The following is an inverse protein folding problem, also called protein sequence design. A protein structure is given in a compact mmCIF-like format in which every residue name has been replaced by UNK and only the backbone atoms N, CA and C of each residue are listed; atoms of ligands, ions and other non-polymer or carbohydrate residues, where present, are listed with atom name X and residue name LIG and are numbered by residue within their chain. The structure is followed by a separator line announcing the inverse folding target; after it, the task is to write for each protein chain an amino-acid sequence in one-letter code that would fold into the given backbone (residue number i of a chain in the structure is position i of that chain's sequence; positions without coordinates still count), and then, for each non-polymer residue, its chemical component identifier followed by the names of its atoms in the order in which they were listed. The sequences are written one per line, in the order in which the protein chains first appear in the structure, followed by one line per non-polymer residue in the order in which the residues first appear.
data_IF_383664452089
#
_entry.id   IF_383664452089
#
_cell.length_a   1.000
_cell.length_b   1.000
_cell.length_c   1.000
_cell.angle_alpha   90.00
_cell.angle_beta   90.00
_cell.angle_gamma   90.00
#
_symmetry.space_group_name_H-M   'P 1'
#
loop_
_entity.id
_entity.type
_entity.pdbx_description
1 polymer ?
#
# COMPACT_ATOMS: atom_id res chain seq x y z
N UNK A 1 18.24 3.16 -10.44
CA UNK A 1 18.56 4.06 -9.57
C UNK A 1 18.59 3.88 -8.46
N UNK A 2 19.84 3.50 -7.17
CA UNK A 2 19.75 3.50 -5.76
C UNK A 2 18.37 3.81 -4.74
N UNK A 3 18.62 3.28 -3.81
CA UNK A 3 17.31 4.34 -2.42
C UNK A 3 18.32 5.18 -2.41
N UNK A 4 19.56 5.92 -2.39
CA UNK A 4 20.33 7.01 -1.87
C UNK A 4 19.62 8.06 -3.11
N UNK A 5 20.23 7.52 -4.45
CA UNK A 5 19.82 8.90 -5.40
C UNK A 5 17.91 8.77 -5.29
N UNK A 6 17.18 7.92 -4.82
CA UNK A 6 15.85 8.64 -4.58
C UNK A 6 15.71 9.18 -3.58
N UNK A 7 16.56 9.01 -2.20
CA UNK A 7 16.51 9.62 -1.48
C UNK A 7 16.84 11.45 -1.45
N UNK A 8 17.78 11.21 -2.13
CA UNK A 8 18.69 12.18 -2.28
C UNK A 8 17.97 13.36 -3.30
N UNK A 9 17.14 12.97 -3.92
CA UNK A 9 16.55 13.66 -5.38
C UNK A 9 15.02 13.98 -4.23
N UNK A 10 14.43 13.58 -3.38
CA UNK A 10 13.54 13.93 -2.92
C UNK A 10 13.72 14.97 -1.48
N UNK A 11 14.80 15.61 -1.69
CA UNK A 11 15.32 16.46 -0.33
C UNK A 11 14.89 17.62 -0.47
N UNK A 12 13.85 17.87 -1.18
CA UNK A 12 12.83 19.13 -0.90
C UNK A 12 12.26 19.26 0.31
N UNK A 13 11.73 20.45 0.82
CA UNK A 13 11.14 20.09 2.23
C UNK A 13 9.88 20.49 2.40
N UNK A 14 9.32 19.16 2.57
CA UNK A 14 8.36 18.84 2.64
C UNK A 14 7.50 17.78 3.69
N UNK A 15 7.11 18.01 4.40
CA UNK A 15 6.92 17.56 6.15
C UNK A 15 6.69 15.86 6.35
N UNK A 16 7.42 15.18 7.45
CA UNK A 16 6.98 14.71 8.28
C UNK A 16 6.35 13.26 7.54
N UNK A 17 6.46 12.10 7.35
CA UNK A 17 6.00 11.03 7.59
C UNK A 17 5.35 10.42 5.97
N UNK A 18 5.40 11.40 4.74
CA UNK A 18 4.68 10.74 3.56
C UNK A 18 5.96 9.66 3.28
N UNK A 19 5.31 8.80 2.39
CA UNK A 19 5.87 7.79 1.19
C UNK A 19 6.95 8.53 0.12
N UNK A 20 7.49 8.62 0.84
CA UNK A 20 8.96 9.35 -0.73
C UNK A 20 8.02 9.15 -2.22
N UNK A 21 7.99 9.83 -2.95
CA UNK A 21 6.93 9.77 -4.17
C UNK A 21 8.34 9.49 -5.11
N UNK A 22 8.54 8.83 -5.99
CA UNK A 22 9.65 8.44 -6.47
C UNK A 22 9.91 9.79 -7.84
N UNK A 23 10.51 10.07 -7.77
CA UNK A 23 11.28 11.54 -8.76
C UNK A 23 11.38 11.11 -10.06
N UNK A 24 11.46 10.31 -10.64
CA UNK A 24 11.31 9.62 -12.05
C UNK A 24 12.66 9.37 -12.60
N UNK A 25 13.58 9.77 -12.24
CA UNK A 25 14.99 9.78 -12.33
C UNK A 25 15.34 8.83 -13.52
N UNK A 26 15.10 7.21 -13.36
CA UNK A 26 15.10 6.33 -14.42
C UNK A 26 14.10 6.11 -14.80
N UNK A 27 12.85 7.25 -15.40
CA UNK A 27 11.62 6.90 -15.85
C UNK A 27 11.78 7.11 -17.49
N UNK A 28 12.63 7.43 -17.93
CA UNK A 28 13.12 7.47 -19.15
C UNK A 28 14.61 6.65 -20.10
N UNK A 29 14.79 5.75 -19.08
CA UNK A 29 16.38 5.70 -19.42
C UNK A 29 15.73 3.63 -19.53
N UNK A 30 15.10 3.30 -20.98
CA UNK A 30 14.95 2.34 -21.16
C UNK A 30 16.10 1.40 -21.72
N UNK A 31 16.85 2.62 -22.06
CA UNK A 31 18.21 1.78 -23.24
C UNK A 31 19.69 1.96 -22.52
N UNK A 32 19.87 2.31 -21.60
CA UNK A 32 21.02 2.10 -20.98
C UNK A 32 21.61 1.01 -19.88
N UNK A 33 21.65 -0.18 -21.05
CA UNK A 33 22.15 -0.93 -20.94
C UNK A 33 23.54 -0.74 -20.01
N UNK A 34 23.66 -0.09 -18.50
CA UNK A 34 25.08 -0.48 -17.74
C UNK A 34 25.42 -1.79 -17.68
N UNK A 35 26.09 -2.34 -18.21
CA UNK A 35 27.02 -3.61 -18.01
C UNK A 35 26.94 -3.44 -17.14
N UNK A 36 25.80 -4.06 -16.06
CA UNK A 36 26.42 -4.67 -14.98
C UNK A 36 26.36 -6.37 -15.42
N UNK A 37 27.66 -7.32 -15.17
CA UNK A 37 27.96 -8.66 -15.26
C UNK A 37 27.32 -9.39 -14.05
N UNK A 38 26.32 -8.59 -13.45
CA UNK A 38 25.33 -9.53 -12.50
C UNK A 38 24.11 -9.45 -12.74
N UNK A 39 23.39 -10.67 -13.08
CA UNK A 39 22.29 -10.70 -13.68
C UNK A 39 20.86 -10.19 -12.18
N UNK A 40 19.97 -9.14 -12.89
CA UNK A 40 19.17 -8.49 -11.83
C UNK A 40 19.40 -8.00 -10.23
N UNK A 41 19.80 -6.57 -10.71
CA UNK A 41 19.45 -6.00 -9.37
C UNK A 41 19.10 -4.96 -9.82
N UNK A 42 17.82 -4.53 -10.27
CA UNK A 42 16.93 -3.28 -10.53
C UNK A 42 15.23 -3.46 -10.33
N UNK A 43 14.55 -2.94 -9.91
CA UNK A 43 13.10 -3.25 -9.24
C UNK A 43 12.76 -2.46 -10.65
N UNK A 44 11.63 -3.08 -10.74
CA UNK A 44 10.20 -2.77 -12.12
C UNK A 44 9.51 -1.91 -11.33
N UNK A 45 8.84 -0.59 -12.17
CA UNK A 45 8.08 -0.12 -11.22
C UNK A 45 6.68 0.10 -12.42
N UNK A 46 5.60 0.51 -11.34
CA UNK A 46 4.48 0.83 -12.54
C UNK A 46 5.00 2.40 -13.20
N UNK A 47 4.95 2.69 -14.57
CA UNK A 47 4.76 4.06 -15.01
C UNK A 47 3.63 4.60 -15.23
N UNK A 48 3.07 5.34 -13.99
CA UNK A 48 2.26 6.20 -13.84
C UNK A 48 1.59 7.18 -14.64
N UNK A 49 0.39 7.04 -15.79
CA UNK A 49 0.73 8.18 -16.50
C UNK A 49 0.31 9.99 -15.76
N UNK A 50 0.56 10.33 -16.66
CA UNK A 50 0.47 11.95 -15.99
C UNK A 50 -0.47 12.52 -15.71
N UNK A 51 -1.14 13.26 -14.57
CA UNK A 51 -2.31 14.32 -14.63
C UNK A 51 -3.22 13.34 -14.29
N UNK A 52 -3.31 11.96 -13.64
CA UNK A 52 -4.15 11.13 -13.46
C UNK A 52 -4.56 11.30 -11.98
N UNK A 53 -6.32 11.15 -12.15
CA UNK A 53 -6.99 11.14 -10.91
C UNK A 53 -7.49 9.53 -10.71
N UNK A 54 -7.19 8.90 -9.72
CA UNK A 54 -7.83 7.24 -9.19
C UNK A 54 -9.33 8.05 -8.27
N UNK A 55 -10.83 7.19 -8.97
CA UNK A 55 -11.85 7.68 -8.51
C UNK A 55 -12.54 6.58 -7.72
N UNK A 56 -12.67 5.59 -6.64
CA UNK A 56 -13.41 4.94 -6.11
C UNK A 56 -14.21 4.89 -5.14
N UNK A 57 -15.30 4.13 -4.87
CA UNK A 57 -16.52 4.35 -3.91
C UNK A 57 -15.67 3.10 -3.08
N UNK A 58 -15.70 3.48 -1.68
CA UNK A 58 -15.46 3.16 -0.71
C UNK A 58 -16.81 2.60 0.08
N UNK A 59 -16.96 1.03 0.75
CA UNK A 59 -18.45 0.75 1.35
C UNK A 59 -18.30 1.82 2.60
N UNK A 60 -17.35 2.32 3.36
CA UNK A 60 -17.40 3.02 4.46
C UNK A 60 -16.76 4.64 4.37
N UNK A 61 -16.05 4.62 3.85
CA UNK A 61 -15.50 6.21 3.31
C UNK A 61 -15.73 7.01 2.13
N UNK A 62 -16.90 6.68 1.65
CA UNK A 62 -17.30 7.17 0.46
C UNK A 62 -16.54 6.95 -0.83
N UNK A 63 -17.02 8.23 -1.23
CA UNK A 63 -16.56 8.32 -2.52
C UNK A 63 -14.96 8.77 -2.27
N UNK A 64 -13.71 8.27 -2.86
CA UNK A 64 -12.19 8.70 -2.55
C UNK A 64 -11.91 9.10 -3.98
N UNK A 65 -11.10 10.26 -4.07
CA UNK A 65 -10.33 10.83 -4.92
C UNK A 65 -8.66 10.81 -4.72
N UNK A 66 -7.61 10.09 -5.42
CA UNK A 66 -6.48 10.70 -4.93
C UNK A 66 -5.72 10.88 -6.68
N UNK A 67 -5.01 11.91 -6.42
CA UNK A 67 -4.27 12.31 -7.82
C UNK A 67 -2.91 11.99 -7.48
N UNK A 68 -2.83 10.97 -8.70
CA UNK A 68 -1.38 10.04 -8.45
C UNK A 68 -0.08 10.73 -8.24
N UNK A 69 0.54 11.94 -8.92
CA UNK A 69 1.41 12.70 -8.81
C UNK A 69 1.30 13.66 -7.21
N UNK A 70 0.25 13.80 -6.78
CA UNK A 70 0.33 14.22 -4.92
C UNK A 70 0.61 12.83 -4.45
N UNK A 71 -0.26 12.08 -4.72
CA UNK A 71 0.24 11.00 -3.41
C UNK A 71 0.83 9.49 -3.59
N UNK A 72 1.70 9.29 -5.00
CA UNK A 72 2.15 8.30 -4.96
C UNK A 72 3.08 7.58 -6.13
N UNK A 73 2.81 8.36 -7.41
CA UNK A 73 3.73 8.39 -8.45
C UNK A 73 4.15 6.70 -8.88
N UNK A 74 5.34 6.66 -9.69
CA UNK A 74 5.68 5.84 -9.94
C UNK A 74 6.31 4.86 -9.07
N UNK A 75 5.17 3.24 -8.56
CA UNK A 75 4.88 2.60 -7.57
C UNK A 75 5.86 1.43 -8.26
N UNK A 76 6.80 0.78 -7.43
CA UNK A 76 7.23 -0.39 -7.20
C UNK A 76 6.36 -1.89 -7.45
N UNK A 77 6.88 -2.63 -8.73
CA UNK A 77 6.08 -3.65 -9.20
C UNK A 77 6.50 -5.04 -8.90
N UNK A 78 8.28 -4.68 -8.75
CA UNK A 78 8.71 -5.90 -9.21
C UNK A 78 10.11 -5.82 -8.36
N UNK A 79 10.68 -6.07 -6.73
CA UNK A 79 12.10 -5.96 -6.62
C UNK A 79 13.03 -6.42 -7.07
N UNK A 80 14.38 -5.74 -6.76
CA UNK A 80 15.81 -6.39 -7.26
C UNK A 80 15.97 -7.74 -6.81
N UNK A 81 15.60 -8.29 -5.32
CA UNK A 81 15.59 -9.59 -5.00
C UNK A 81 14.66 -10.37 -5.42
N UNK A 82 14.24 -9.89 -6.87
CA UNK A 82 12.63 -10.72 -7.04
C UNK A 82 11.78 -11.66 -6.64
N UNK A 83 11.18 -10.68 -5.63
CA UNK A 83 10.00 -11.16 -5.00
C UNK A 83 8.89 -9.80 -5.73
N UNK A 84 7.65 -9.95 -6.05
CA UNK A 84 6.71 -8.80 -6.28
C UNK A 84 6.30 -7.93 -4.83
N UNK A 85 6.16 -7.01 -5.59
CA UNK A 85 5.17 -5.38 -4.40
C UNK A 85 3.95 -6.28 -3.83
N UNK A 86 4.17 -5.63 -2.65
CA UNK A 86 2.82 -5.83 -2.06
C UNK A 86 1.79 -5.45 -3.19
N UNK A 87 1.87 -4.32 -3.42
CA UNK A 87 0.82 -3.81 -5.18
C UNK A 87 0.26 -4.93 -5.95
N UNK A 88 1.84 -5.18 -6.66
CA UNK A 88 0.97 -6.78 -7.84
C UNK A 88 0.80 -7.90 -7.26
N UNK A 89 1.64 -8.28 -5.65
CA UNK A 89 1.19 -10.10 -5.20
C UNK A 89 -0.84 -10.07 -5.07
N UNK A 90 -0.69 -8.94 -4.12
CA UNK A 90 -2.12 -8.68 -3.73
C UNK A 90 -3.32 -8.44 -5.10
N UNK A 91 -3.15 -8.07 -5.65
CA UNK A 91 -3.80 -7.48 -6.77
C UNK A 91 -4.09 -8.93 -7.41
N UNK A 92 -3.01 -9.96 -7.71
CA UNK A 92 -2.99 -10.65 -8.56
C UNK A 92 -3.44 -11.73 -7.81
N UNK A 93 -3.80 -12.24 -6.81
CA UNK A 93 -3.86 -13.19 -5.71
C UNK A 93 -5.22 -13.04 -5.62
N UNK A 94 -6.13 -11.70 -5.56
CA UNK A 94 -7.14 -11.47 -4.89
C UNK A 94 -8.22 -11.55 -6.63
N UNK A 95 -7.10 -11.38 -7.63
CA UNK A 95 -7.80 -11.98 -8.81
C UNK A 95 -8.07 -13.18 -9.38
N UNK A 96 -6.86 -14.00 -9.14
CA UNK A 96 -6.70 -15.45 -9.49
C UNK A 96 -7.75 -16.46 -8.12
N UNK A 97 -8.01 -15.44 -6.87
CA UNK A 97 -9.16 -15.73 -6.22
C UNK A 97 -10.64 -16.16 -5.92
N UNK A 98 -11.04 -15.03 -7.12
CA UNK A 98 -12.16 -14.52 -7.11
C UNK A 98 -12.75 -13.80 -5.91
N UNK A 99 -11.49 -12.89 -5.24
CA UNK A 99 -12.29 -11.82 -4.75
C UNK A 99 -12.90 -10.80 -4.95
N UNK A 100 -14.53 -10.96 -4.03
CA UNK A 100 -15.62 -9.94 -4.24
C UNK A 100 -15.52 -8.32 -3.69
N UNK A 101 -14.84 -8.90 -2.49
CA UNK A 101 -14.84 -7.60 -1.90
C UNK A 101 -13.43 -7.77 -0.96
N UNK A 102 -12.79 -6.48 -0.77
CA UNK A 102 -11.31 -6.41 0.38
C UNK A 102 -12.22 -5.18 1.50
N UNK A 103 -11.67 -6.25 2.36
CA UNK A 103 -12.40 -5.26 3.89
C UNK A 103 -10.90 -5.51 4.27
N UNK A 104 -10.44 -4.55 4.91
CA UNK A 104 -8.90 -3.74 5.35
C UNK A 104 -8.55 -2.47 6.08
N UNK A 105 -7.47 -2.41 6.99
CA UNK A 105 -7.67 -1.26 7.00
C UNK A 105 -7.66 -0.02 6.33
N UNK A 106 -8.17 1.14 6.98
CA UNK A 106 -8.36 3.04 6.06
C UNK A 106 -6.69 3.18 6.09
N UNK A 107 -5.85 2.52 6.70
CA UNK A 107 -3.80 3.09 6.24
C UNK A 107 -3.51 2.55 4.98
N UNK A 108 -4.70 1.35 4.64
CA UNK A 108 -3.82 1.24 3.25
C UNK A 108 -4.79 1.51 1.86
N UNK A 109 -5.60 2.40 2.10
CA UNK A 109 -6.81 3.63 1.33
C UNK A 109 -5.53 3.83 -0.35
N UNK A 110 -4.50 4.13 0.03
CA UNK A 110 -3.27 5.00 -1.10
C UNK A 110 -3.14 3.44 -1.85
N UNK A 111 -2.72 2.67 -1.00
CA UNK A 111 -2.78 1.51 -2.04
C UNK A 111 -3.75 0.80 -3.11
N UNK A 112 -5.14 0.93 -1.86
CA UNK A 112 -6.05 0.63 -3.22
C UNK A 112 -6.25 1.40 -4.55
N UNK A 113 -5.66 3.07 -4.49
CA UNK A 113 -5.79 3.83 -5.36
C UNK A 113 -4.62 2.96 -6.65
N UNK A 114 -3.28 2.37 -6.07
CA UNK A 114 -2.10 2.04 -6.87
C UNK A 114 -2.96 0.38 -7.31
N UNK A 115 -3.34 -0.14 -6.42
CA UNK A 115 -3.85 -1.62 -7.40
C UNK A 115 -5.30 -1.45 -8.08
N UNK A 116 -5.77 -0.72 -8.31
CA UNK A 116 -6.71 -0.14 -9.58
C UNK A 116 -6.07 -0.01 -10.76
N UNK A 117 -4.96 0.71 -10.51
CA UNK A 117 -4.04 0.99 -12.25
C UNK A 117 -3.82 -0.40 -12.46
N UNK A 118 -3.51 -1.19 -11.48
CA UNK A 118 -2.82 -2.52 -11.85
C UNK A 118 -4.49 -3.23 -12.38
N UNK A 119 -5.12 -3.56 -12.03
CA UNK A 119 -6.37 -3.78 -12.44
C UNK A 119 -6.60 -3.21 -13.52
N UNK A 120 -6.72 -2.34 -13.50
CA UNK A 120 -6.77 -1.37 -14.89
C UNK A 120 -5.99 -2.03 -16.28
N UNK A 121 -4.76 -2.35 -16.15
CA UNK A 121 -3.54 -2.47 -16.87
C UNK A 121 -3.37 -3.74 -17.46
N UNK A 122 -4.06 -4.60 -16.84
CA UNK A 122 -4.42 -6.25 -16.41
C UNK A 122 -6.01 -6.40 -17.02
N UNK A 123 -6.56 -5.45 -17.70
CA UNK A 123 -7.83 -6.12 -17.92
C UNK A 123 -8.59 -6.13 -16.73
N UNK A 124 -8.80 -6.40 -15.68
CA UNK A 124 -9.37 -7.00 -14.85
C UNK A 124 -10.24 -6.00 -13.91
N UNK A 125 -11.54 -6.90 -13.55
CA UNK A 125 -12.42 -6.25 -12.87
C UNK A 125 -12.08 -6.22 -11.63
N UNK A 126 -12.45 -4.96 -10.56
CA UNK A 126 -11.51 -4.77 -8.95
C UNK A 126 -12.37 -5.36 -8.43
N UNK A 127 -12.30 -5.73 -7.12
CA UNK A 127 -13.66 -5.98 -6.37
C UNK A 127 -13.52 -4.97 -5.42
N UNK A 128 -14.76 -4.71 -4.80
CA UNK A 128 -15.24 -3.77 -3.82
C UNK A 128 -14.33 -3.57 -2.90
N UNK A 129 -14.54 -2.49 -2.37
CA UNK A 129 -13.38 -1.87 -1.19
C UNK A 129 -14.03 -1.43 0.26
N UNK A 130 -13.87 -1.82 1.11
CA UNK A 130 -14.65 -1.71 2.27
C UNK A 130 -13.12 -1.18 3.46
N UNK A 131 -12.65 0.11 3.80
CA UNK A 131 -11.62 0.34 4.72
C UNK A 131 -12.04 0.44 6.66
N UNK A 132 -11.43 -0.60 7.18
CA UNK A 132 -11.98 -0.40 8.20
C UNK A 132 -11.70 1.03 9.48
N UNK A 133 -11.78 1.19 10.53
CA UNK A 133 -11.18 2.65 11.08
C UNK A 133 -9.91 2.11 11.81
N UNK A 134 -8.97 2.51 11.86
CA UNK A 134 -7.47 1.86 13.07
C UNK A 134 -8.63 1.83 14.58
N UNK A 135 -7.85 0.42 14.98
CA UNK A 135 -7.86 0.53 16.43
C UNK A 135 -6.90 1.91 17.09
N UNK A 136 -7.88 2.34 18.09
CA UNK A 136 -6.40 3.23 19.06
C UNK A 136 -6.55 3.06 20.32
N UNK A 137 -5.61 3.49 20.47
CA UNK A 137 -5.70 3.64 22.72
C UNK A 137 -6.54 4.50 23.05
N UNK A 138 -6.58 4.62 24.39
CA UNK A 138 -7.31 5.63 25.19
C UNK A 138 -6.99 6.91 25.07
N UNK A 139 -5.62 7.58 24.39
CA UNK A 139 -5.18 8.61 24.18
C UNK A 139 -5.48 9.19 22.46
N UNK A 140 -5.81 8.25 21.85
CA UNK A 140 -6.24 8.25 20.37
C UNK A 140 -4.97 8.04 19.29
N UNK A 141 -4.38 7.42 19.97
CA UNK A 141 -2.97 6.64 19.61
C UNK A 141 -3.13 5.32 18.90
N UNK A 142 -2.65 5.51 17.41
CA UNK A 142 -2.69 4.57 16.75
C UNK A 142 -2.24 2.99 17.59
N UNK A 143 -3.03 1.89 18.15
CA UNK A 143 -2.07 0.65 18.68
C UNK A 143 -1.57 -0.30 17.81
N UNK A 144 -0.34 0.22 17.66
CA UNK A 144 1.00 -0.01 17.30
C UNK A 144 1.47 -1.86 18.18
N UNK A 145 1.81 -3.09 17.52
CA UNK A 145 2.47 -4.02 17.96
C UNK A 145 2.93 -3.90 19.45
N UNK A 146 4.30 -3.28 19.36
CA UNK A 146 4.84 -2.42 20.66
C UNK A 146 4.23 -2.87 22.02
N UNK A 147 2.30 -2.44 21.68
CA UNK A 147 1.92 -2.45 23.14
C UNK A 147 1.40 -3.66 23.42
N UNK A 148 2.44 -4.53 24.37
CA UNK A 148 2.15 -5.96 24.19
C UNK A 148 0.77 -6.42 24.42
N UNK A 149 0.54 -5.60 25.29
CA UNK A 149 -1.00 -5.71 26.06
C UNK A 149 -2.13 -5.89 25.77
N UNK A 150 -2.39 -5.75 24.02
CA UNK A 150 -3.39 -5.93 23.15
C UNK A 150 -3.34 -6.90 22.50
N UNK A 151 -2.27 -7.97 22.53
CA UNK A 151 -1.73 -8.85 21.60
C UNK A 151 -2.86 -10.30 21.38
N UNK A 152 -3.34 -11.02 20.64
CA UNK A 152 -4.61 -11.97 20.51
C UNK A 152 -3.73 -13.00 21.63
N UNK A 153 -2.53 -12.97 21.82
CA UNK A 153 -1.36 -14.02 22.90
C UNK A 153 -2.03 -13.34 24.19
N UNK A 154 -1.88 -12.31 24.22
CA UNK A 154 -1.95 -11.70 25.82
C UNK A 154 -3.00 -11.81 26.23
N UNK A 155 -4.56 -11.70 25.13
CA UNK A 155 -5.74 -11.46 25.18
C UNK A 155 -5.90 -13.10 25.36
N UNK A 156 -5.31 -13.81 25.34
CA UNK A 156 -5.60 -15.79 25.46
C UNK A 156 -5.55 -15.67 26.87
N UNK A 157 -4.01 -14.98 27.24
CA UNK A 157 -3.55 -15.39 28.61
C UNK A 157 -4.16 -14.35 29.51
N UNK A 158 -4.83 -13.91 29.21
CA UNK A 158 -5.97 -12.87 30.35
C UNK A 158 -7.12 -13.82 30.83
N UNK A 159 -7.12 -14.89 30.33
CA UNK A 159 -8.03 -15.61 30.56
C UNK A 159 -9.87 -15.26 29.98
N UNK A 160 -9.71 -14.19 29.39
CA UNK A 160 -11.04 -14.02 28.82
C UNK A 160 -11.54 -14.81 27.85
N UNK A 161 -12.51 -14.74 27.70
CA UNK A 161 -13.55 -15.25 26.53
C UNK A 161 -13.06 -14.40 25.27
N UNK A 162 -13.50 -14.92 24.26
CA UNK A 162 -13.72 -14.25 22.61
C UNK A 162 -15.04 -13.33 22.83
N UNK A 163 -15.97 -13.76 23.26
CA UNK A 163 -17.34 -13.26 23.60
C UNK A 163 -17.05 -11.47 24.43
N UNK A 164 -16.23 -12.16 25.80
CA UNK A 164 -16.03 -10.98 27.11
C UNK A 164 -15.48 -9.66 25.67
N UNK A 165 -14.33 -10.54 25.18
CA UNK A 165 -13.26 -9.19 24.14
C UNK A 165 -13.81 -8.51 23.63
N UNK A 166 -14.85 -8.95 22.30
CA UNK A 166 -15.98 -8.43 21.48
C UNK A 166 -16.79 -7.95 21.99
N UNK A 167 -17.83 -8.07 23.27
CA UNK A 167 -18.37 -7.10 23.61
C UNK A 167 -17.84 -6.04 24.03
N UNK A 168 -16.47 -5.51 24.71
CA UNK A 168 -15.73 -4.42 24.85
C UNK A 168 -15.59 -3.46 23.69
N UNK A 169 -15.64 -4.16 22.63
CA UNK A 169 -15.25 -3.30 21.23
C UNK A 169 -16.56 -2.36 20.64
N UNK A 170 -18.21 -3.33 20.98
CA UNK A 170 -19.12 -2.47 20.39
C UNK A 170 -18.86 -0.60 21.08
N UNK A 171 -18.48 -0.17 19.97
CA UNK A 171 -18.49 1.33 20.39
C UNK A 171 -18.67 2.51 19.47
#
# INVERSE_FOLDING_TARGET
CSRKDIEQAARAPHAAEDELIYPGTCRSNHDQKKKSSSRNQYCWRFKVPKGISICFQDGRLGMCEFKAEEHFGDFVVWRADSIPSYQLAVTVDDHLMNISEVVRGEDLIISTARQLLLYEALEWEPPSFYHCPLVLDEKGQRLAKRHQSLSLRALRESEKTPEQIRAGWNK
#
